data_IF_723645762190
#
_entry.id   IF_723645762190
#
_cell.length_a   1.000
_cell.length_b   1.000
_cell.length_c   1.000
_cell.angle_alpha   90.00
_cell.angle_beta   90.00
_cell.angle_gamma   90.00
#
_symmetry.space_group_name_H-M   'P 1'
#
loop_
_entity.id
_entity.type
_entity.pdbx_description
1 polymer ?
#
# COMPACT_ATOMS: atom_id res chain seq x y z
N UNK A 1 1.38 2.02 8.21
CA UNK A 1 0.74 2.97 9.33
C UNK A 1 -0.19 2.60 10.25
N UNK A 2 -1.39 1.17 10.65
CA UNK A 2 -1.91 0.51 11.46
C UNK A 2 -1.19 -1.00 11.96
N UNK A 3 -0.87 -1.81 12.70
CA UNK A 3 -0.90 -3.04 12.88
C UNK A 3 -1.67 -4.57 12.77
N UNK A 4 -1.93 -5.68 11.93
CA UNK A 4 -2.85 -5.97 11.60
C UNK A 4 -3.88 -6.55 12.97
N UNK A 5 -3.44 -6.54 14.33
CA UNK A 5 -4.02 -6.47 15.32
C UNK A 5 -5.20 -5.71 16.03
N UNK A 6 -4.29 -4.42 15.21
CA UNK A 6 -5.53 -2.79 15.66
C UNK A 6 -6.34 -2.74 14.64
N UNK A 7 -5.73 -3.13 13.34
CA UNK A 7 -7.21 -3.10 12.05
C UNK A 7 -8.48 -3.92 12.69
N UNK A 8 -8.01 -4.88 12.78
CA UNK A 8 -8.80 -6.09 13.21
C UNK A 8 -9.84 -5.70 14.57
N UNK A 9 -9.31 -5.16 15.31
CA UNK A 9 -10.02 -4.55 16.64
C UNK A 9 -11.04 -3.33 16.09
N UNK A 10 -10.66 -2.74 14.81
CA UNK A 10 -10.94 -1.28 14.78
C UNK A 10 -12.01 -1.58 13.47
N UNK A 11 -11.89 -2.88 12.76
CA UNK A 11 -13.50 -2.75 11.89
C UNK A 11 -14.35 -3.09 12.64
N UNK A 12 -14.57 -3.22 14.22
CA UNK A 12 -16.10 -3.24 15.04
C UNK A 12 -16.10 -2.04 15.70
N UNK A 13 -15.65 -0.88 15.33
CA UNK A 13 -15.96 0.32 15.29
C UNK A 13 -16.40 1.34 14.71
N UNK A 14 -17.05 0.98 13.36
CA UNK A 14 -17.42 1.64 12.18
C UNK A 14 -16.53 2.17 11.36
N UNK A 15 -15.39 1.48 11.08
CA UNK A 15 -14.20 1.49 10.26
C UNK A 15 -14.84 0.92 8.61
N UNK A 16 -15.53 2.04 7.49
CA UNK A 16 -15.74 1.17 6.23
C UNK A 16 -15.67 1.13 5.24
N UNK A 17 -14.13 1.66 5.45
CA UNK A 17 -13.24 2.00 4.61
C UNK A 17 -11.21 1.49 5.29
N UNK A 18 -10.87 0.09 4.07
CA UNK A 18 -9.74 0.27 4.06
C UNK A 18 -9.02 -0.12 3.09
N UNK A 19 -7.61 0.01 3.13
CA UNK A 19 -6.08 -0.17 2.27
C UNK A 19 -5.91 -1.69 2.41
N UNK A 20 -5.55 -2.50 1.95
CA UNK A 20 -4.91 -3.75 1.65
C UNK A 20 -3.86 -3.90 0.54
N UNK A 21 -2.62 -4.26 0.55
CA UNK A 21 -1.08 -4.34 0.02
C UNK A 21 -0.99 -2.93 -0.77
N UNK A 22 -1.24 -1.95 -0.01
CA UNK A 22 -0.59 -0.66 -0.75
C UNK A 22 0.72 -1.07 -0.93
N UNK A 23 1.52 -0.03 -1.99
CA UNK A 23 2.80 0.14 -2.38
C UNK A 23 2.67 1.64 -1.73
N UNK A 24 3.66 2.39 -1.07
CA UNK A 24 3.88 3.75 -0.44
C UNK A 24 4.57 4.74 -1.46
N UNK A 25 6.06 3.51 -2.27
CA UNK A 25 7.09 3.84 -2.97
C UNK A 25 6.30 4.70 -4.49
N UNK A 26 6.90 5.65 -4.58
CA UNK A 26 6.28 5.78 -6.07
C UNK A 26 6.60 4.97 -7.47
N UNK A 27 5.78 4.82 -8.01
CA UNK A 27 5.69 3.66 -8.97
C UNK A 27 5.26 1.71 -8.31
N UNK A 28 5.21 2.13 -7.23
CA UNK A 28 5.13 0.65 -6.53
C UNK A 28 4.74 -0.44 -7.39
N UNK A 29 3.37 -0.65 -7.61
CA UNK A 29 2.40 -0.82 -8.60
C UNK A 29 2.63 -0.97 -10.07
N UNK A 30 3.46 -0.81 -10.61
CA UNK A 30 3.82 -0.06 -12.11
C UNK A 30 5.34 -0.54 -11.71
N UNK A 31 5.80 -0.33 -11.34
CA UNK A 31 7.65 -0.84 -11.53
C UNK A 31 8.36 0.52 -11.94
N UNK A 32 7.36 1.80 -12.28
CA UNK A 32 7.68 3.06 -12.47
C UNK A 32 8.24 3.82 -11.55
N UNK A 33 9.39 3.47 -11.39
CA UNK A 33 10.68 3.87 -9.89
C UNK A 33 11.69 3.80 -10.13
N UNK A 34 12.03 2.26 -10.95
CA UNK A 34 13.36 1.57 -10.76
C UNK A 34 14.38 2.51 -11.42
N UNK A 35 13.98 3.04 -12.63
CA UNK A 35 14.84 3.33 -14.17
C UNK A 35 15.49 4.78 -13.40
N UNK A 36 15.02 6.22 -13.04
CA UNK A 36 15.18 7.15 -12.96
C UNK A 36 14.88 7.59 -11.31
N UNK A 37 15.78 7.34 -10.01
CA UNK A 37 15.71 7.24 -8.93
C UNK A 37 16.94 9.14 -9.07
N UNK A 38 16.46 10.08 -9.16
CA UNK A 38 17.49 11.65 -8.70
C UNK A 38 17.73 11.39 -7.45
N UNK A 39 19.26 10.97 -7.64
CA UNK A 39 20.38 10.10 -6.30
C UNK A 39 21.08 12.09 -6.59
N UNK A 40 20.96 12.71 -6.04
CA UNK A 40 21.78 13.98 -6.16
C UNK A 40 22.16 13.91 -4.94
N UNK A 41 23.34 14.16 -4.11
CA UNK A 41 24.15 14.40 -3.49
C UNK A 41 25.61 15.29 -3.33
N UNK A 42 24.82 16.65 -2.76
CA UNK A 42 25.61 17.94 -2.23
C UNK A 42 25.49 18.32 -3.93
N UNK A 43 24.83 18.60 -4.85
CA UNK A 43 24.59 19.14 -5.91
C UNK A 43 25.39 18.32 -6.73
N UNK A 44 25.61 17.12 -6.98
CA UNK A 44 25.97 16.62 -7.95
C UNK A 44 25.39 14.77 -8.16
N UNK A 45 24.91 14.97 -9.52
CA UNK A 45 24.40 13.54 -9.40
C UNK A 45 25.12 12.34 -9.46
N UNK A 46 24.57 11.78 -8.32
CA UNK A 46 25.48 10.19 -8.29
C UNK A 46 25.18 9.19 -9.17
N UNK A 47 25.65 8.28 -9.03
CA UNK A 47 25.39 7.40 -10.04
C UNK A 47 24.02 6.74 -9.94
N UNK A 48 23.20 6.14 -10.76
CA UNK A 48 22.08 5.69 -10.82
C UNK A 48 22.26 4.26 -10.68
N UNK A 49 22.00 3.45 -8.73
CA UNK A 49 21.97 2.26 -8.59
C UNK A 49 20.67 1.83 -9.01
N UNK A 50 20.72 1.31 -9.99
CA UNK A 50 19.52 0.67 -10.49
C UNK A 50 18.82 -0.71 -9.57
N UNK A 51 19.35 -0.76 -8.60
CA UNK A 51 18.74 -2.00 -7.41
C UNK A 51 17.97 -1.05 -6.39
N UNK A 52 18.36 0.22 -6.14
CA UNK A 52 17.22 1.14 -4.75
C UNK A 52 15.83 1.82 -5.83
N UNK A 53 14.87 0.90 -5.26
CA UNK A 53 13.35 1.45 -5.13
C UNK A 53 13.11 2.76 -4.64
N UNK A 54 12.45 3.78 -5.27
CA UNK A 54 12.02 4.84 -4.48
C UNK A 54 11.49 4.42 -2.63
N UNK A 55 11.96 5.43 -2.09
CA UNK A 55 11.87 5.39 -0.90
C UNK A 55 10.05 5.43 0.00
N UNK A 56 9.49 4.64 0.18
CA UNK A 56 8.19 4.60 0.65
C UNK A 56 7.74 6.05 1.02
N UNK A 57 6.52 6.75 1.07
CA UNK A 57 6.14 7.82 1.72
C UNK A 57 6.15 7.47 3.55
N UNK A 58 5.55 6.44 3.48
CA UNK A 58 5.30 5.92 4.81
C UNK A 58 5.60 4.80 5.12
N UNK A 59 5.73 3.81 6.55
CA UNK A 59 5.88 2.23 6.67
C UNK A 59 4.70 1.72 6.86
N UNK A 60 4.61 0.86 6.04
CA UNK A 60 3.24 -0.05 6.27
C UNK A 60 3.48 -1.12 7.64
N UNK A 61 2.60 -1.45 7.76
CA UNK A 61 2.69 -2.36 9.35
C UNK A 61 1.43 -2.77 9.29
N UNK A 62 0.54 -3.29 8.44
CA UNK A 62 -0.17 -4.55 7.78
C UNK A 62 0.61 -4.98 6.65
N UNK A 63 1.07 -5.90 6.36
CA UNK A 63 1.55 -6.30 5.50
C UNK A 63 1.02 -7.23 4.57
N UNK A 64 -0.24 -8.10 5.20
CA UNK A 64 -1.56 -8.92 4.76
C UNK A 64 -1.72 -8.64 3.02
N UNK A 65 -2.05 -9.63 2.30
CA UNK A 65 -2.56 -9.10 1.24
C UNK A 65 -4.17 -8.90 1.12
N UNK A 66 -4.49 -8.34 0.02
CA UNK A 66 -6.36 -7.94 0.45
C UNK A 66 -7.10 -9.02 0.70
N UNK A 67 -6.66 -10.31 -0.13
CA UNK A 67 -7.01 -11.65 0.15
C UNK A 67 -7.27 -11.63 1.69
N UNK A 68 -6.05 -11.53 2.17
CA UNK A 68 -5.88 -12.42 3.53
C UNK A 68 -6.92 -10.94 4.56
N UNK A 69 -7.05 -10.00 4.29
CA UNK A 69 -7.48 -8.80 5.01
C UNK A 69 -8.78 -9.30 5.05
N UNK A 70 -9.50 -9.41 3.49
CA UNK A 70 -10.65 -9.96 3.20
C UNK A 70 -11.43 -11.03 3.96
N UNK A 71 -10.59 -12.11 4.10
CA UNK A 71 -10.87 -13.28 4.76
C UNK A 71 -11.09 -13.05 6.33
N UNK A 72 -10.20 -11.94 6.95
CA UNK A 72 -10.11 -11.32 8.24
C UNK A 72 -11.51 -10.58 8.46
N UNK A 73 -11.48 -9.42 7.79
CA UNK A 73 -13.48 -9.36 7.71
C UNK A 73 -14.30 -9.95 7.50
N UNK A 74 -14.12 -11.19 6.88
CA UNK A 74 -15.21 -12.19 6.96
C UNK A 74 -15.42 -13.14 7.89
N UNK A 75 -14.31 -13.31 8.96
CA UNK A 75 -14.13 -14.12 9.78
C UNK A 75 -14.71 -13.28 11.19
N UNK A 76 -14.98 -12.11 10.92
CA UNK A 76 -15.54 -10.99 11.59
C UNK A 76 -16.92 -10.71 11.86
N UNK A 77 -17.61 -11.50 10.41
CA UNK A 77 -18.91 -11.43 10.27
C UNK A 77 -19.26 -10.59 9.08
N UNK A 78 -18.43 -9.50 8.67
CA UNK A 78 -18.81 -8.48 8.09
C UNK A 78 -18.40 -9.24 6.31
N UNK A 79 -19.04 -8.19 5.25
CA UNK A 79 -18.75 -8.60 3.71
C UNK A 79 -18.01 -7.54 3.26
N UNK A 80 -16.55 -7.93 2.98
CA UNK A 80 -15.54 -7.66 1.94
C UNK A 80 -16.26 -6.58 0.60
N UNK A 81 -16.32 -5.80 0.62
CA UNK A 81 -16.54 -4.93 -0.63
C UNK A 81 -15.51 -4.52 -1.66
N UNK A 82 -15.38 -4.36 -2.55
CA UNK A 82 -14.26 -3.93 -3.37
C UNK A 82 -15.06 -2.86 -4.25
N UNK A 83 -13.82 -1.96 -4.54
CA UNK A 83 -14.38 -0.53 -5.46
C UNK A 83 -14.24 -0.48 -6.99
N UNK A 84 -14.42 -2.35 -7.53
CA UNK A 84 -14.64 -2.68 -8.81
C UNK A 84 -15.51 -1.65 -9.42
N UNK A 85 -16.58 -1.37 -9.00
CA UNK A 85 -17.42 -0.71 -9.73
C UNK A 85 -17.40 1.34 -9.88
N UNK A 86 -16.32 1.48 -8.92
CA UNK A 86 -15.82 2.95 -8.93
C UNK A 86 -15.07 3.11 -10.29
N UNK A 87 -15.96 4.28 -11.10
CA UNK A 87 -15.08 4.49 -12.56
C UNK A 87 -14.46 5.38 -12.24
N UNK A 88 -13.45 6.00 -11.24
CA UNK A 88 -12.49 6.67 -11.04
C UNK A 88 -10.89 5.34 -11.28
N UNK A 89 -11.70 4.39 -10.73
CA UNK A 89 -10.54 3.05 -10.40
C UNK A 89 -10.41 2.31 -11.97
N UNK A 90 -11.45 2.13 -12.56
CA UNK A 90 -11.53 1.53 -13.58
C UNK A 90 -11.04 1.86 -15.24
N UNK A 91 -9.84 1.81 -15.00
CA UNK A 91 -8.98 2.46 -16.42
C UNK A 91 -9.27 1.96 -17.54
#
# INVERSE_FOLDING_TARGET
REPARLRDGLFGLGITHASAGSHTEPGGYTGAGNDKLHHTKRGRPGEIITAESATGQFDIADERSPAEVATAIGALGYEPVWKDWDAALTA
#
